data_IF_771215445103
#
_entry.id   IF_771215445103
#
_cell.length_a   1.000
_cell.length_b   1.000
_cell.length_c   1.000
_cell.angle_alpha   90.00
_cell.angle_beta   90.00
_cell.angle_gamma   90.00
#
_symmetry.space_group_name_H-M   'P 1'
#
loop_
_entity.id
_entity.type
_entity.pdbx_description
1 polymer ?
#
# COMPACT_ATOMS: atom_id res chain seq x y z
N UNK A 1 -17.51 -9.30 -2.14
CA UNK A 1 -16.91 -9.02 -1.17
C UNK A 1 -17.35 -7.30 -0.77
N UNK A 2 -17.75 -7.12 0.04
CA UNK A 2 -18.75 -6.33 0.64
C UNK A 2 -17.65 -5.06 0.67
N UNK A 3 -17.71 -3.72 0.21
CA UNK A 3 -17.05 -2.38 0.14
C UNK A 3 -17.41 -2.10 1.85
N UNK A 4 -16.15 -1.51 2.21
CA UNK A 4 -16.03 -1.02 3.44
C UNK A 4 -16.08 0.40 3.42
N UNK A 5 -16.63 0.91 3.11
CA UNK A 5 -16.96 2.63 3.11
C UNK A 5 -18.69 2.88 2.55
N UNK A 6 -18.93 4.10 3.58
CA UNK A 6 -19.97 4.17 3.60
C UNK A 6 -20.23 5.46 2.93
N UNK A 7 -21.15 5.59 1.72
CA UNK A 7 -21.53 6.89 1.05
C UNK A 7 -21.73 7.83 2.03
N UNK A 8 -20.80 8.54 1.69
CA UNK A 8 -21.55 9.89 2.48
C UNK A 8 -22.40 10.93 1.06
N UNK A 9 -23.21 11.98 1.37
CA UNK A 9 -23.66 12.95 0.56
C UNK A 9 -22.58 13.60 0.06
N UNK A 10 -21.25 13.70 1.18
CA UNK A 10 -20.03 14.29 0.61
C UNK A 10 -19.07 13.85 -0.44
N UNK A 11 -18.90 12.76 -0.55
CA UNK A 11 -18.85 11.84 -1.75
C UNK A 11 -19.19 12.26 -2.86
N UNK A 12 -18.31 12.79 -3.65
CA UNK A 12 -18.67 13.25 -5.03
C UNK A 12 -17.58 13.13 -6.14
N UNK A 13 -17.60 12.43 -7.31
CA UNK A 13 -16.65 12.52 -8.27
C UNK A 13 -16.03 14.14 -8.57
N UNK A 14 -15.00 14.18 -8.52
CA UNK A 14 -14.03 15.04 -8.78
C UNK A 14 -13.67 15.22 -9.79
N UNK A 15 -13.34 14.44 -11.20
CA UNK A 15 -12.59 14.44 -12.20
C UNK A 15 -11.94 12.87 -12.71
N UNK A 16 -11.22 12.79 -13.75
CA UNK A 16 -10.78 11.37 -14.22
C UNK A 16 -9.31 11.72 -13.34
N UNK A 17 -9.10 10.70 -13.64
CA UNK A 17 -7.92 10.31 -13.15
C UNK A 17 -6.81 9.82 -14.17
N UNK A 18 -5.82 10.74 -13.74
CA UNK A 18 -4.95 10.45 -15.35
C UNK A 18 -3.01 10.63 -14.26
N UNK A 19 -2.81 9.37 -14.45
CA UNK A 19 -1.49 9.02 -13.98
C UNK A 19 -0.38 9.76 -14.01
N UNK A 20 -0.41 11.03 -15.05
CA UNK A 20 0.73 11.53 -15.04
C UNK A 20 0.23 12.82 -14.36
N UNK A 21 -1.04 12.86 -13.87
CA UNK A 21 -1.10 13.74 -12.20
C UNK A 21 -0.39 14.06 -11.32
N UNK A 22 0.34 12.58 -11.27
CA UNK A 22 1.08 12.41 -9.88
C UNK A 22 2.23 13.03 -10.03
N UNK A 23 2.67 13.37 -8.98
CA UNK A 23 4.08 13.85 -8.41
C UNK A 23 5.25 13.28 -8.18
N UNK A 24 5.83 12.25 -9.20
CA UNK A 24 6.88 11.22 -9.00
C UNK A 24 8.27 12.44 -8.81
N UNK A 25 9.05 11.58 -7.76
CA UNK A 25 10.41 12.22 -8.07
C UNK A 25 11.10 12.12 -9.15
N UNK A 26 12.46 12.78 -8.77
CA UNK A 26 13.46 12.69 -9.92
C UNK A 26 13.60 11.25 -10.28
N UNK A 27 13.20 10.15 -9.91
CA UNK A 27 13.65 8.75 -10.50
C UNK A 27 12.55 8.35 -11.04
N UNK A 28 11.27 8.86 -10.92
CA UNK A 28 10.15 8.12 -11.36
C UNK A 28 9.12 7.82 -10.53
N UNK A 29 9.56 7.92 -9.41
CA UNK A 29 8.78 7.19 -7.62
C UNK A 29 8.13 7.82 -7.03
N UNK A 30 6.81 7.47 -6.74
CA UNK A 30 5.94 7.74 -5.43
C UNK A 30 5.85 6.67 -4.54
N UNK A 31 5.92 7.42 -3.18
CA UNK A 31 5.55 6.10 -2.20
C UNK A 31 3.78 5.91 -1.84
N UNK A 32 4.01 4.98 -1.54
CA UNK A 32 2.64 4.15 -1.63
C UNK A 32 2.75 3.55 -0.31
N UNK A 33 1.80 3.93 0.74
CA UNK A 33 1.59 3.25 1.89
C UNK A 33 0.18 2.28 2.02
N UNK A 34 0.37 0.79 1.98
CA UNK A 34 -0.91 0.06 2.57
C UNK A 34 -1.24 0.17 3.72
N UNK A 35 -2.65 0.03 4.32
CA UNK A 35 -3.29 0.18 5.13
C UNK A 35 -4.48 -0.91 4.63
N UNK A 36 -4.73 -1.66 6.32
CA UNK A 36 -5.93 -2.71 6.44
C UNK A 36 -7.00 -2.22 5.87
N UNK A 37 -8.11 -2.51 5.02
CA UNK A 37 -9.13 -1.90 4.81
C UNK A 37 -10.00 -2.09 5.80
N UNK A 38 -9.61 -3.45 6.90
CA UNK A 38 -10.52 -3.95 7.85
C UNK A 38 -10.66 -3.00 9.29
N UNK A 39 -9.11 -3.12 9.40
CA UNK A 39 -9.09 -2.01 11.30
C UNK A 39 -8.40 -1.26 10.75
N UNK A 40 -7.88 -0.55 9.70
CA UNK A 40 -6.89 0.26 9.97
C UNK A 40 -5.72 0.42 9.86
N UNK A 41 -5.24 -1.42 10.04
CA UNK A 41 -3.64 -0.90 10.37
C UNK A 41 -2.77 -0.57 9.34
N UNK A 42 -1.98 0.10 9.28
CA UNK A 42 -0.67 0.92 8.16
C UNK A 42 -0.13 -0.62 8.35
N UNK A 43 0.29 -1.34 7.00
CA UNK A 43 0.63 -2.54 7.04
C UNK A 43 2.36 -2.12 6.55
N UNK A 44 2.38 -1.21 5.38
CA UNK A 44 4.01 -1.15 4.80
C UNK A 44 3.85 0.12 4.26
N UNK A 45 5.10 0.42 3.12
CA UNK A 45 5.33 1.57 2.29
C UNK A 45 6.60 0.81 1.85
N UNK A 46 5.82 1.35 0.24
CA UNK A 46 6.65 0.77 -0.82
C UNK A 46 6.72 1.93 -1.57
N UNK A 47 7.64 1.94 -2.87
CA UNK A 47 7.74 2.30 -4.08
C UNK A 47 6.89 1.84 -5.41
N UNK A 48 6.35 2.93 -5.83
CA UNK A 48 5.80 2.65 -7.23
C UNK A 48 6.00 3.89 -8.51
N UNK A 49 6.38 3.08 -9.62
CA UNK A 49 5.96 4.17 -10.56
C UNK A 49 5.30 4.06 -11.58
N UNK A 50 5.01 4.92 -12.55
CA UNK A 50 3.57 5.17 -13.38
C UNK A 50 2.83 4.15 -13.90
N UNK A 51 3.69 2.86 -14.05
CA UNK A 51 3.38 1.46 -14.69
C UNK A 51 2.88 0.98 -13.56
N UNK A 52 3.54 0.78 -12.23
CA UNK A 52 2.74 0.07 -11.39
C UNK A 52 1.70 1.10 -10.58
N UNK A 53 1.24 1.64 -10.84
CA UNK A 53 0.07 2.64 -10.79
C UNK A 53 -0.79 1.88 -11.41
N UNK A 54 -0.55 2.33 -12.60
CA UNK A 54 -1.45 1.59 -13.96
C UNK A 54 -1.71 0.19 -13.35
N UNK A 55 -0.98 -0.80 -13.46
CA UNK A 55 -1.05 -2.00 -13.10
C UNK A 55 -1.64 -2.36 -12.15
N UNK A 56 -1.49 -1.84 -10.72
CA UNK A 56 -2.59 -1.94 -8.87
C UNK A 56 -3.87 -1.84 -9.82
N UNK A 57 -4.13 -0.62 -10.33
CA UNK A 57 -6.10 -0.25 -10.88
C UNK A 57 -6.17 -1.25 -11.61
N UNK A 58 -5.46 -1.26 -13.26
CA UNK A 58 -6.32 -2.47 -13.61
C UNK A 58 -6.60 -3.62 -12.90
N UNK A 59 -5.65 -4.10 -12.04
CA UNK A 59 -5.75 -5.50 -11.65
C UNK A 59 -5.91 -5.75 -10.36
N UNK A 60 -6.22 -4.72 -9.46
CA UNK A 60 -6.80 -5.11 -8.70
C UNK A 60 -5.90 -5.60 -7.43
N UNK A 61 -4.38 -6.05 -7.82
CA UNK A 61 -3.80 -6.92 -7.13
C UNK A 61 -2.49 -5.57 -7.06
N UNK A 62 -1.57 -5.51 -5.93
CA UNK A 62 -1.03 -4.29 -5.74
C UNK A 62 0.38 -4.42 -6.05
N UNK A 63 0.79 -3.35 -7.21
CA UNK A 63 1.80 -3.77 -7.82
C UNK A 63 2.96 -2.70 -6.99
N UNK A 64 4.12 -3.15 -7.34
CA UNK A 64 5.25 -1.87 -6.59
C UNK A 64 6.45 -2.07 -7.54
N UNK A 65 7.24 -1.13 -7.64
CA UNK A 65 8.24 -0.92 -8.14
C UNK A 65 9.78 -1.09 -7.11
N UNK A 66 10.59 -2.39 -6.91
CA UNK A 66 11.48 -3.01 -6.60
C UNK A 66 12.85 -1.65 -7.17
N UNK A 67 13.17 -0.57 -6.59
CA UNK A 67 14.71 -0.18 -6.52
C UNK A 67 15.60 -0.45 -6.86
N UNK A 68 16.10 -1.56 -5.42
CA UNK A 68 17.01 -2.41 -6.05
C UNK A 68 17.22 -3.10 -6.94
N UNK A 69 16.24 -4.01 -7.34
CA UNK A 69 16.17 -5.06 -8.72
C UNK A 69 15.46 -4.20 -10.07
N UNK A 70 15.48 -2.82 -10.08
CA UNK A 70 14.79 -2.49 -10.93
C UNK A 70 13.50 -3.11 -11.85
N UNK A 71 12.69 -3.53 -11.06
CA UNK A 71 11.58 -4.23 -11.65
C UNK A 71 10.69 -4.55 -10.61
N UNK A 72 9.55 -4.70 -11.13
CA UNK A 72 8.30 -4.95 -11.02
C UNK A 72 8.03 -6.35 -9.97
N UNK A 73 6.88 -6.37 -9.02
CA UNK A 73 6.88 -6.79 -7.52
C UNK A 73 5.53 -7.17 -7.48
N UNK A 74 4.74 -7.59 -7.98
CA UNK A 74 3.47 -8.05 -7.19
C UNK A 74 3.41 -8.92 -5.96
N UNK A 75 2.77 -7.76 -4.90
CA UNK A 75 2.60 -8.08 -3.65
C UNK A 75 1.96 -9.42 -3.34
N UNK A 76 3.21 -10.62 -2.59
CA UNK A 76 2.78 -11.88 -2.62
C UNK A 76 2.58 -12.90 -3.76
N UNK A 77 3.17 -12.87 -4.43
CA UNK A 77 3.26 -13.48 -5.87
C UNK A 77 3.52 -14.51 -5.70
N UNK A 78 4.63 -14.90 -5.04
CA UNK A 78 5.52 -15.77 -4.51
C UNK A 78 4.99 -16.32 -3.20
N UNK A 79 4.66 -15.72 -2.60
CA UNK A 79 5.27 -16.00 -1.00
C UNK A 79 2.94 -16.32 -0.28
N UNK A 80 2.27 -15.61 -1.54
CA UNK A 80 1.14 -15.78 -1.13
C UNK A 80 0.45 -14.76 -0.30
N UNK A 81 1.36 -14.05 0.14
CA UNK A 81 0.54 -13.04 1.04
C UNK A 81 0.53 -11.47 0.26
N UNK A 82 -0.88 -11.76 -0.55
CA UNK A 82 -1.64 -11.01 -1.54
C UNK A 82 -1.83 -9.71 -1.02
N UNK A 83 -2.20 -8.56 -1.55
CA UNK A 83 -2.70 -7.38 -1.48
C UNK A 83 -3.50 -6.91 -2.13
N UNK A 84 -4.99 -7.33 -2.16
CA UNK A 84 -6.17 -7.20 -3.04
C UNK A 84 -6.69 -5.86 -2.60
N UNK A 85 -6.78 -4.89 -3.95
CA UNK A 85 -6.73 -3.47 -3.36
C UNK A 85 -8.25 -2.76 -3.57
N UNK A 86 -8.59 -2.44 -2.56
CA UNK A 86 -10.28 -1.87 -1.72
C UNK A 86 -10.57 -0.61 -2.11
N UNK A 87 -9.21 -0.18 -1.98
CA UNK A 87 -9.59 1.62 -2.25
C UNK A 87 -8.03 2.54 -2.62
N UNK A 88 -7.89 3.24 -2.98
CA UNK A 88 -6.70 3.91 -4.02
C UNK A 88 -7.10 5.26 -3.87
N UNK A 89 -6.02 5.73 -2.62
CA UNK A 89 -6.47 7.44 -2.40
C UNK A 89 -5.11 8.33 -2.58
N UNK A 90 -4.83 9.54 -3.12
CA UNK A 90 -4.03 10.42 -3.14
C UNK A 90 -4.32 11.29 -2.37
N UNK A 91 -2.81 11.79 -1.98
CA UNK A 91 -3.06 12.35 -1.06
C UNK A 91 -3.10 14.10 -1.19
N UNK A 92 -3.27 15.31 -0.79
CA UNK A 92 -3.69 16.50 -1.13
C UNK A 92 -2.94 17.07 -1.98
N UNK A 93 -1.52 17.16 -2.23
CA UNK A 93 -0.68 17.62 -3.10
C UNK A 93 -0.51 16.48 -4.43
N UNK A 94 -0.68 15.24 -4.16
CA UNK A 94 -0.53 13.92 -5.41
C UNK A 94 1.22 13.34 -5.17
N UNK A 95 1.33 13.49 -3.89
CA UNK A 95 3.15 13.13 -4.45
C UNK A 95 3.05 11.79 -2.99
N UNK A 96 1.88 11.36 -3.14
CA UNK A 96 2.21 9.95 -1.82
C UNK A 96 0.53 9.36 -2.34
N UNK A 97 0.83 7.89 -2.16
CA UNK A 97 -0.24 7.27 -2.42
C UNK A 97 -0.62 6.18 -0.99
N UNK A 98 -1.85 6.04 -0.90
CA UNK A 98 -2.18 5.51 0.04
C UNK A 98 -3.32 4.37 -0.31
N UNK A 99 -2.97 2.94 -0.42
CA UNK A 99 -3.56 1.77 -1.11
C UNK A 99 -4.68 1.05 0.47
N UNK A 100 -5.32 0.90 0.49
CA UNK A 100 -6.57 0.68 1.05
C UNK A 100 -6.31 -0.94 0.51
N UNK A 101 -6.31 -2.15 1.25
CA UNK A 101 -6.00 -3.39 0.81
C UNK A 101 -6.46 -4.57 1.82
N UNK A 102 -7.22 -5.84 1.20
CA UNK A 102 -7.50 -6.93 2.34
C UNK A 102 -5.70 -7.40 1.96
N UNK A 103 -5.00 -7.71 3.34
CA UNK A 103 -4.23 -8.28 3.26
C UNK A 103 -4.39 -10.01 3.92
N UNK A 104 -3.42 -10.77 2.92
CA UNK A 104 -3.80 -12.04 3.18
C UNK A 104 -2.25 -12.21 3.77
N UNK A 105 -2.04 -12.86 5.27
CA UNK A 105 -1.43 -12.99 5.92
C UNK A 105 -0.30 -11.89 6.22
N UNK A 106 0.76 -11.76 6.28
CA UNK A 106 2.04 -10.80 6.98
C UNK A 106 2.22 -10.22 5.88
N UNK A 107 2.19 -8.44 6.04
CA UNK A 107 2.90 -7.90 4.94
C UNK A 107 4.43 -7.90 5.11
N UNK A 108 4.92 -7.92 6.15
CA UNK A 108 6.33 -7.41 5.97
C UNK A 108 7.28 -9.02 5.56
N UNK A 109 8.03 -9.03 5.23
CA UNK A 109 8.76 -10.32 4.88
C UNK A 109 9.69 -11.20 6.05
N UNK A 110 9.49 -10.44 7.35
CA UNK A 110 10.23 -10.96 9.00
C UNK A 110 8.79 -11.90 9.18
N UNK A 111 7.75 -12.51 8.52
CA UNK A 111 6.24 -12.88 8.80
C UNK A 111 5.89 -12.45 10.03
N UNK A 112 5.52 -10.50 10.18
CA UNK A 112 4.98 -9.69 10.88
C UNK A 112 4.05 -9.10 9.93
N UNK A 113 2.62 -8.85 10.88
CA UNK A 113 2.03 -8.84 9.69
C UNK A 113 1.80 -7.19 9.54
N UNK A 114 2.23 -6.20 10.35
CA UNK A 114 2.92 -5.16 9.87
C UNK A 114 4.25 -5.04 9.57
N UNK A 115 5.28 -4.20 8.52
CA UNK A 115 6.34 -4.13 8.92
C UNK A 115 6.77 -2.82 9.91
N UNK A 116 5.57 -2.03 10.63
CA UNK A 116 6.17 -0.65 11.69
C UNK A 116 5.69 -1.58 12.81
N UNK A 117 6.67 -3.02 13.08
CA UNK A 117 6.92 -3.48 14.27
C UNK A 117 7.32 -3.16 15.61
N UNK A 118 8.14 -2.19 15.13
CA UNK A 118 8.94 -1.28 16.45
C UNK A 118 8.78 -0.62 16.32
N UNK A 119 8.33 0.24 17.52
CA UNK A 119 8.44 1.14 17.84
C UNK A 119 9.25 2.16 18.83
N UNK A 120 9.90 3.32 18.81
CA UNK A 120 10.72 3.83 19.92
C UNK A 120 9.63 4.58 21.05
N UNK A 121 10.02 4.11 22.26
CA UNK A 121 9.45 4.63 23.36
C UNK A 121 10.79 5.05 24.38
N UNK A 122 10.83 6.21 25.05
CA UNK A 122 11.45 6.49 25.64
C UNK A 122 12.92 6.31 25.64
N UNK A 123 13.09 6.29 24.09
CA UNK A 123 14.42 6.47 23.72
C UNK A 123 15.11 4.89 23.38
N UNK A 124 14.07 4.06 23.40
CA UNK A 124 14.57 2.27 23.41
C UNK A 124 13.64 1.91 22.29
N UNK A 125 13.95 0.69 21.65
CA UNK A 125 12.98 0.33 20.51
C UNK A 125 12.58 -0.93 21.26
N UNK A 126 11.09 -0.88 20.76
CA UNK A 126 10.27 -1.80 21.59
C UNK A 126 9.33 -2.96 20.19
N UNK A 127 9.42 -4.21 20.40
CA UNK A 127 8.59 -4.62 20.00
C UNK A 127 7.46 -4.89 19.90
N UNK A 128 6.29 -4.55 19.08
CA UNK A 128 5.25 -4.32 18.93
C UNK A 128 4.04 -5.86 18.57
N UNK A 129 4.76 -6.55 17.97
CA UNK A 129 4.42 -7.82 17.31
C UNK A 129 5.04 -8.92 17.05
N UNK A 130 5.18 -9.74 16.99
CA UNK A 130 5.72 -11.22 16.90
C UNK A 130 5.46 -11.83 15.63
N UNK A 131 6.28 -12.85 15.18
CA UNK A 131 6.00 -13.38 13.30
C UNK A 131 5.09 -13.95 13.51
N UNK A 132 4.13 -14.39 12.27
CA UNK A 132 2.86 -14.81 12.44
C UNK A 132 3.10 -16.50 11.91
N UNK A 133 2.63 -17.05 12.08
CA UNK A 133 2.65 -18.71 12.36
C UNK A 133 1.57 -19.07 10.54
N UNK A 134 2.27 -19.73 10.00
CA UNK A 134 1.36 -19.92 8.31
C UNK A 134 0.96 -21.34 8.76
#
# INVERSE_FOLDING_TARGET
MQKVFTMSKDVVPSGSFDVQDLKFDSAGLIPCIAQDADNGEVLMMAWMNSESVVRTLETGRVTYWSRSRQSFWVKGESSGHVQTLVDFRLDCDQDCLLALVHQEGAACHTHRRSCFYTAVRDGEKTELMTPMTD
#
